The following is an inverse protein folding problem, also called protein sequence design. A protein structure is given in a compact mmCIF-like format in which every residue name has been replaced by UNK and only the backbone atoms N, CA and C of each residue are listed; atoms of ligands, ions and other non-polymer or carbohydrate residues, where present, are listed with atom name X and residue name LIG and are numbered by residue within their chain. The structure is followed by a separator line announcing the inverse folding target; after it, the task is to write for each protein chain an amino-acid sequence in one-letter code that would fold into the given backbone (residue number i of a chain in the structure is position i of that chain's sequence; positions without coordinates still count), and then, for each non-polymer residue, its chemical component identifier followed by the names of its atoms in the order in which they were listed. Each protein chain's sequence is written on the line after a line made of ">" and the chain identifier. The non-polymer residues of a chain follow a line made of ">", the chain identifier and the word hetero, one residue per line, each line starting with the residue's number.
data_IF_382081916655
#
_entry.id   IF_382081916655
#
_cell.length_a   1.000
_cell.length_b   1.000
_cell.length_c   1.000
_cell.angle_alpha   90.00
_cell.angle_beta   90.00
_cell.angle_gamma   90.00
#
_symmetry.space_group_name_H-M   'P 1'
#
loop_
_entity.id
_entity.type
_entity.pdbx_description
1 polymer ?
#
# COMPACT_ATOMS: atom_id res chain seq x y z
N UNK A 1 16.22 -26.44 2.45
CA UNK A 1 14.71 -25.79 2.66
C UNK A 1 15.04 -24.14 2.13
N UNK A 2 14.05 -23.91 1.50
CA UNK A 2 13.19 -23.08 0.79
C UNK A 2 14.44 -21.77 0.36
N UNK A 3 14.03 -21.49 -0.89
CA UNK A 3 14.85 -20.40 -2.28
C UNK A 3 14.33 -19.65 -2.16
N UNK A 4 14.45 -18.72 -1.44
CA UNK A 4 14.50 -17.30 -1.52
C UNK A 4 15.71 -16.59 -2.09
N UNK A 5 15.58 -15.73 -2.85
CA UNK A 5 16.42 -14.80 -3.19
C UNK A 5 16.84 -13.79 -2.22
N UNK A 6 18.06 -13.42 -2.26
CA UNK A 6 18.97 -12.15 -1.05
C UNK A 6 17.65 -11.16 -0.85
N UNK A 7 17.54 -10.83 -2.18
CA UNK A 7 16.48 -9.47 -2.54
C UNK A 7 14.85 -9.61 -1.71
N UNK A 8 14.68 -11.21 -2.12
CA UNK A 8 12.90 -11.62 -1.02
C UNK A 8 13.30 -11.72 0.44
N UNK A 9 14.48 -11.95 0.73
CA UNK A 9 14.54 -12.01 2.00
C UNK A 9 14.96 -10.22 2.54
N UNK A 10 15.45 -10.08 2.06
CA UNK A 10 15.61 -8.39 2.67
C UNK A 10 13.97 -7.75 2.61
N UNK A 11 13.35 -8.04 1.12
CA UNK A 11 12.00 -7.52 1.33
C UNK A 11 10.65 -7.53 2.83
N UNK A 12 11.26 -9.11 3.03
CA UNK A 12 10.39 -10.11 4.02
C UNK A 12 10.69 -9.10 5.15
N UNK A 13 11.81 -9.25 5.65
CA UNK A 13 12.58 -8.20 7.26
C UNK A 13 12.42 -7.15 6.63
N UNK A 14 12.33 -5.87 5.41
CA UNK A 14 11.51 -4.32 5.40
C UNK A 14 10.11 -4.77 6.05
N UNK A 15 9.10 -5.58 5.15
CA UNK A 15 7.77 -5.70 5.99
C UNK A 15 7.47 -6.17 7.07
N UNK A 16 8.26 -6.95 7.98
CA UNK A 16 8.00 -7.31 9.28
C UNK A 16 8.49 -5.91 10.05
N UNK A 17 9.53 -4.94 9.64
CA UNK A 17 9.58 -4.19 10.41
C UNK A 17 8.90 -2.94 10.21
N UNK A 18 8.11 -2.68 9.27
CA UNK A 18 7.16 -1.93 8.86
C UNK A 18 5.93 -2.62 9.93
N UNK A 19 5.61 -3.70 9.76
CA UNK A 19 4.27 -4.19 10.34
C UNK A 19 4.61 -4.24 11.90
N UNK A 20 5.51 -4.42 12.63
CA UNK A 20 6.00 -4.33 14.28
C UNK A 20 5.95 -3.15 14.37
N UNK A 21 6.71 -1.74 13.71
CA UNK A 21 6.61 -0.55 14.33
C UNK A 21 5.67 -0.23 14.34
N UNK A 22 4.30 -0.50 13.51
CA UNK A 22 3.12 0.36 13.24
C UNK A 22 2.18 -0.49 14.56
N UNK A 23 2.51 -2.01 14.47
CA UNK A 23 1.74 -2.35 15.96
C UNK A 23 2.12 -1.60 17.01
N UNK A 24 3.39 -1.23 17.63
CA UNK A 24 4.35 -0.51 18.39
C UNK A 24 3.95 0.60 18.57
N UNK A 25 3.37 0.96 17.84
CA UNK A 25 2.59 2.68 18.02
C UNK A 25 2.12 3.48 16.93
N UNK A 26 1.14 2.52 16.22
CA UNK A 26 0.17 3.10 14.80
C UNK A 26 1.30 3.88 13.94
N UNK A 27 2.36 3.69 13.53
CA UNK A 27 3.63 4.73 12.79
C UNK A 27 4.40 3.30 12.19
N UNK A 28 4.24 3.10 10.48
CA UNK A 28 5.23 1.75 10.40
C UNK A 28 6.54 2.17 10.02
N UNK A 29 7.07 4.02 10.06
CA UNK A 29 7.90 4.40 9.70
C UNK A 29 9.75 4.33 10.89
N UNK A 30 10.81 3.77 9.94
CA UNK A 30 11.59 3.54 11.16
C UNK A 30 12.88 3.79 10.43
N UNK A 31 14.28 3.83 10.88
CA UNK A 31 15.14 4.25 10.32
C UNK A 31 15.70 2.49 9.30
N UNK A 32 16.38 3.80 8.14
CA UNK A 32 16.87 1.88 7.16
C UNK A 32 15.72 1.93 6.39
N UNK A 33 14.24 2.22 6.72
CA UNK A 33 12.98 2.43 5.68
C UNK A 33 12.68 3.00 5.06
N UNK A 34 12.10 2.46 3.54
CA UNK A 34 11.69 3.64 2.38
C UNK A 34 10.40 4.00 3.74
N UNK A 35 10.18 6.18 3.40
CA UNK A 35 9.06 6.45 4.16
C UNK A 35 7.89 6.56 3.73
N UNK A 36 6.97 5.51 4.76
CA UNK A 36 5.58 4.95 4.12
C UNK A 36 4.70 6.41 4.90
N UNK A 37 3.88 7.11 3.58
CA UNK A 37 3.35 8.44 3.78
C UNK A 37 2.27 7.57 4.60
N UNK A 38 1.38 8.74 5.34
CA UNK A 38 0.31 8.81 5.71
C UNK A 38 -0.84 9.09 5.11
N UNK A 39 -1.84 8.17 4.68
CA UNK A 39 -3.08 8.23 3.95
C UNK A 39 -3.42 9.40 3.80
N UNK A 40 -4.07 10.09 3.30
CA UNK A 40 -4.74 11.43 3.28
C UNK A 40 -5.15 12.04 2.20
N UNK A 41 -5.49 13.51 1.93
CA UNK A 41 -6.11 13.59 0.83
C UNK A 41 -5.28 13.57 -0.93
N UNK A 42 -4.12 13.60 -0.72
CA UNK A 42 -3.14 13.21 -1.61
C UNK A 42 -3.36 11.91 -1.95
N UNK A 43 -3.57 10.89 -1.54
CA UNK A 43 -3.92 9.44 -1.57
C UNK A 43 -2.75 8.72 -1.16
N UNK A 44 -1.84 9.05 -1.07
CA UNK A 44 0.05 8.63 -1.14
C UNK A 44 -0.30 7.24 -0.01
N UNK A 45 0.34 6.44 -0.86
CA UNK A 45 0.99 4.87 -0.23
C UNK A 45 2.22 4.70 -0.55
N UNK A 46 2.48 3.19 0.07
CA UNK A 46 3.80 2.44 -0.08
C UNK A 46 3.34 1.55 -1.44
N UNK A 47 4.49 1.44 -2.08
CA UNK A 47 4.77 0.08 -3.31
C UNK A 47 5.37 -1.19 -2.17
N UNK A 48 4.90 -1.88 -2.00
CA UNK A 48 5.34 -3.11 -1.48
C UNK A 48 6.02 -3.70 -2.33
N UNK A 49 7.07 -3.75 -3.07
CA UNK A 49 7.92 -4.77 -4.10
C UNK A 49 9.24 -4.59 -3.71
N UNK A 50 10.01 -5.63 -4.12
CA UNK A 50 11.48 -5.68 -3.87
C UNK A 50 12.14 -4.39 -3.95
N UNK A 51 12.26 -3.26 -4.33
CA UNK A 51 12.52 -1.99 -4.56
C UNK A 51 11.00 -1.03 -3.57
N UNK A 52 11.12 -0.64 -2.67
CA UNK A 52 10.01 0.34 -2.01
C UNK A 52 9.48 1.32 -2.50
N UNK A 53 8.55 2.48 -2.67
CA UNK A 53 8.48 3.15 -3.02
C UNK A 53 7.16 4.01 -2.75
N UNK A 54 7.27 5.59 -2.57
CA UNK A 54 5.93 5.82 -2.32
C UNK A 54 5.61 6.38 -3.72
N UNK A 55 3.84 6.43 -3.48
CA UNK A 55 3.31 6.84 -4.74
C UNK A 55 1.99 7.35 -4.25
N UNK A 56 1.07 8.07 -5.42
CA UNK A 56 -0.29 8.34 -4.84
C UNK A 56 -1.82 7.69 -6.41
N UNK A 57 -2.45 8.13 -5.23
CA UNK A 57 -3.84 7.98 -6.00
C UNK A 57 -3.96 6.20 -6.64
N UNK A 58 -3.54 5.27 -5.64
CA UNK A 58 -3.88 3.88 -6.13
C UNK A 58 -5.35 3.74 -6.95
N UNK A 59 -4.97 3.54 -8.58
CA UNK A 59 -5.78 2.81 -9.41
C UNK A 59 -7.18 3.67 -9.22
N UNK A 60 -6.90 5.14 -9.43
CA UNK A 60 -7.71 6.35 -9.41
C UNK A 60 -8.82 5.85 -10.60
N UNK A 61 -8.55 5.45 -12.11
CA UNK A 61 -8.86 5.69 -12.92
C UNK A 61 -10.13 4.14 -12.70
N UNK A 62 -9.85 3.28 -11.99
CA UNK A 62 -10.63 1.84 -11.85
C UNK A 62 -11.82 2.22 -11.00
N UNK A 63 -11.56 3.25 -9.88
CA UNK A 63 -12.15 3.76 -8.89
C UNK A 63 -13.28 4.13 -9.37
N UNK A 64 -12.98 5.07 -10.29
CA UNK A 64 -14.37 6.10 -10.92
C UNK A 64 -14.81 4.84 -11.62
N UNK A 65 -14.40 4.36 -12.22
CA UNK A 65 -15.33 4.19 -13.58
C UNK A 65 -16.17 2.91 -12.94
N UNK A 66 -15.84 1.96 -11.62
CA UNK A 66 -16.75 1.00 -10.81
C UNK A 66 -17.55 1.90 -9.95
N UNK A 67 -17.10 3.48 -9.52
CA UNK A 67 -18.28 3.77 -8.50
C UNK A 67 -19.16 4.71 -9.89
N UNK A 68 -18.51 4.52 -11.19
CA UNK A 68 -19.77 5.14 -11.63
C UNK A 68 -20.80 3.86 -12.42
N UNK A 69 -20.14 3.05 -12.43
CA UNK A 69 -20.94 2.06 -12.80
C UNK A 69 -22.18 1.01 -11.66
N UNK A 70 -21.57 1.17 -10.36
CA UNK A 70 -22.61 1.03 -8.94
C UNK A 70 -23.56 2.26 -9.56
N UNK A 71 -23.42 2.89 -9.76
CA UNK A 71 -24.41 4.35 -9.28
C UNK A 71 -25.53 4.16 -10.28
N UNK A 72 -25.25 3.64 -11.53
CA UNK A 72 -26.10 3.75 -12.62
C UNK A 72 -26.96 2.37 -12.02
N UNK A 73 -26.09 1.25 -11.64
CA UNK A 73 -27.03 0.01 -11.50
C UNK A 73 -27.95 0.46 -10.27
N UNK A 74 -28.05 0.92 -9.24
CA UNK A 74 -28.43 1.28 -8.02
C UNK A 74 -29.71 2.09 -8.42
N UNK A 75 -29.41 3.48 -9.73
CA UNK A 75 -30.34 4.23 -9.98
C UNK A 75 -31.42 3.15 -10.69
N UNK A 76 -31.23 2.56 -11.88
CA UNK A 76 -32.02 1.27 -12.43
C UNK A 76 -32.45 0.69 -11.76
N UNK A 77 -32.72 -0.19 -10.27
CA UNK A 77 -33.18 -0.97 -9.45
C UNK A 77 -33.78 -0.11 -8.27
N UNK A 78 -34.44 1.42 -8.78
CA UNK A 78 -35.36 2.10 -8.11
C UNK A 78 -36.66 2.23 -9.14
#
# INVERSE_FOLDING_TARGET
>A
AGGATKEENKLSRNVMRYWTNFAKNGNPNGEGLVHWPQYGLEERYLEIDLEQKAAEKLKERKVEFWAQIMKEMQTKRK
#
